data_IF_147714020378
#
_entry.id   IF_147714020378
#
_cell.length_a   1.000
_cell.length_b   1.000
_cell.length_c   1.000
_cell.angle_alpha   90.00
_cell.angle_beta   90.00
_cell.angle_gamma   90.00
#
_symmetry.space_group_name_H-M   'P 1'
#
loop_
_entity.id
_entity.type
_entity.pdbx_description
1 polymer ?
#
# COMPACT_ATOMS: atom_id res chain seq x y z
N UNK A 1 -18.35 -2.63 -17.26
CA UNK A 1 -16.98 -2.09 -17.58
C UNK A 1 -16.26 -1.84 -16.17
N UNK A 2 -16.71 -1.23 -14.85
CA UNK A 2 -15.93 -0.96 -13.50
C UNK A 2 -14.81 -2.29 -13.90
N UNK A 3 -15.20 -3.57 -13.07
CA UNK A 3 -14.28 -4.47 -12.71
C UNK A 3 -13.35 -4.70 -13.80
N UNK A 4 -12.88 -4.07 -14.85
CA UNK A 4 -12.20 -4.29 -15.38
C UNK A 4 -10.97 -3.30 -15.52
N UNK A 5 -11.57 -1.81 -14.65
CA UNK A 5 -10.20 -1.14 -14.19
C UNK A 5 -10.30 -0.99 -12.78
N UNK A 6 -10.74 -1.85 -12.11
CA UNK A 6 -10.14 -2.41 -10.63
C UNK A 6 -9.48 -3.02 -10.74
N UNK A 7 -9.28 -4.23 -11.65
CA UNK A 7 -8.59 -5.30 -11.75
C UNK A 7 -7.31 -4.59 -11.82
N UNK A 8 -7.32 -3.80 -12.65
CA UNK A 8 -6.18 -3.01 -13.58
C UNK A 8 -5.13 -2.15 -12.70
N UNK A 9 -6.21 -1.76 -11.98
CA UNK A 9 -6.07 -0.98 -10.71
C UNK A 9 -4.88 -1.51 -9.21
N UNK A 10 -5.57 -2.48 -9.44
CA UNK A 10 -4.74 -3.83 -8.10
C UNK A 10 -3.55 -3.96 -8.99
N UNK A 11 -3.93 -4.61 -9.98
CA UNK A 11 -2.68 -5.61 -10.23
C UNK A 11 -1.30 -4.81 -10.50
N UNK A 12 -1.34 -3.17 -10.62
CA UNK A 12 -0.71 -2.18 -11.03
C UNK A 12 -0.12 -1.71 -9.10
N UNK A 13 -0.95 -1.95 -8.10
CA UNK A 13 -0.76 -1.62 -6.58
C UNK A 13 0.22 -2.82 -5.80
N UNK A 14 -0.09 -4.38 -7.20
CA UNK A 14 0.50 -5.39 -6.25
C UNK A 14 2.18 -4.70 -6.77
N UNK A 15 2.40 -4.65 -7.69
CA UNK A 15 3.97 -4.41 -8.95
C UNK A 15 4.51 -3.04 -8.23
N UNK A 16 3.78 -2.22 -7.91
CA UNK A 16 4.33 -0.78 -6.72
C UNK A 16 5.24 -1.60 -6.12
N UNK A 17 4.25 -2.27 -5.10
CA UNK A 17 4.81 -3.04 -3.64
C UNK A 17 5.91 -3.87 -3.94
N UNK A 18 5.97 -4.85 -5.14
CA UNK A 18 6.87 -5.53 -5.09
C UNK A 18 8.26 -4.82 -5.41
N UNK A 19 8.04 -3.68 -6.36
CA UNK A 19 8.97 -2.53 -6.87
C UNK A 19 10.28 -2.34 -5.55
N UNK A 20 9.47 -1.39 -4.74
CA UNK A 20 8.99 -1.13 -3.22
C UNK A 20 10.24 -2.01 -2.69
N UNK A 21 10.02 -3.85 -2.26
CA UNK A 21 10.74 -4.61 -1.78
C UNK A 21 12.09 -4.76 -2.78
N UNK A 22 11.81 -5.00 -3.75
CA UNK A 22 13.21 -5.13 -4.36
C UNK A 22 14.10 -3.75 -4.26
N UNK A 23 13.82 -2.50 -3.90
CA UNK A 23 14.39 -1.42 -3.73
C UNK A 23 15.26 -1.67 -2.68
N UNK A 24 14.09 -1.91 -1.67
CA UNK A 24 14.81 -2.08 -0.10
C UNK A 24 15.51 -2.56 -0.23
N UNK A 25 15.48 -4.21 -0.56
CA UNK A 25 16.49 -5.44 -0.90
C UNK A 25 17.87 -4.99 -1.45
N UNK A 26 17.96 -4.41 -2.56
CA UNK A 26 19.23 -3.74 -3.14
C UNK A 26 19.83 -2.65 -2.33
N UNK A 27 18.84 -1.58 -1.32
CA UNK A 27 19.37 -0.51 -0.53
C UNK A 27 20.10 -1.41 0.55
N UNK A 28 19.69 -2.67 1.29
CA UNK A 28 20.08 -3.28 2.20
C UNK A 28 21.51 -4.03 1.92
N UNK A 29 21.90 -4.37 0.55
CA UNK A 29 22.91 -4.79 -0.18
C UNK A 29 23.84 -4.17 0.15
N UNK A 30 23.06 -2.79 -0.75
CA UNK A 30 24.31 -1.67 -0.80
C UNK A 30 25.14 -1.46 0.06
N UNK A 31 24.24 -0.54 1.35
CA UNK A 31 24.50 -0.52 2.40
C UNK A 31 25.45 -1.16 3.17
N UNK A 32 24.90 -2.76 3.23
CA UNK A 32 26.09 -3.70 3.88
C UNK A 32 27.40 -3.64 3.53
N UNK A 33 27.04 -3.28 2.67
CA UNK A 33 28.61 -3.02 1.23
C UNK A 33 29.59 -2.23 1.73
N UNK A 34 28.56 -0.92 1.88
CA UNK A 34 29.69 0.44 2.27
C UNK A 34 29.98 0.31 3.57
N UNK A 35 29.54 -0.47 4.59
CA UNK A 35 30.16 -0.55 5.82
C UNK A 35 30.96 -1.54 5.94
N UNK A 36 31.36 -2.53 5.32
CA UNK A 36 32.41 -2.71 5.20
C UNK A 36 33.14 -2.41 4.30
N UNK A 37 33.47 -1.82 3.51
CA UNK A 37 34.42 -1.11 2.34
C UNK A 37 35.53 -0.15 2.94
N UNK A 38 36.87 -0.08 2.59
CA UNK A 38 37.91 0.28 2.77
C UNK A 38 38.05 1.56 2.60
N UNK A 39 38.37 2.23 3.59
CA UNK A 39 38.71 3.87 3.48
C UNK A 39 39.01 4.63 1.96
N UNK A 40 38.50 5.61 1.88
CA UNK A 40 39.13 6.30 0.66
C UNK A 40 38.29 6.29 -0.51
N UNK A 41 38.94 6.32 -1.75
CA UNK A 41 38.70 6.26 -3.18
C UNK A 41 39.20 5.70 -4.08
N UNK A 42 39.21 5.69 -4.76
CA UNK A 42 40.02 4.97 -6.28
C UNK A 42 40.18 6.51 -7.09
N UNK A 43 41.56 6.45 -7.37
CA UNK A 43 41.81 7.76 -8.22
C UNK A 43 42.92 6.73 -9.85
N UNK A 44 42.49 6.78 -11.39
CA UNK A 44 42.76 6.08 -12.09
C UNK A 44 43.39 7.25 -12.92
N UNK A 45 44.86 7.19 -13.42
CA UNK A 45 45.48 7.56 -14.37
C UNK A 45 45.73 7.11 -15.06
N UNK A 46 46.19 7.77 -16.82
CA UNK A 46 46.29 7.03 -18.14
C UNK A 46 47.33 7.71 -18.41
N UNK A 47 49.05 6.84 -18.21
CA UNK A 47 50.02 7.37 -18.77
C UNK A 47 50.28 6.50 -20.14
N UNK A 48 50.76 7.24 -21.54
CA UNK A 48 51.49 5.96 -22.38
C UNK A 48 50.46 4.50 -22.58
N UNK A 49 49.10 4.91 -22.74
CA UNK A 49 48.70 3.58 -23.16
C UNK A 49 48.62 2.67 -21.65
N UNK A 50 48.74 3.30 -20.91
CA UNK A 50 48.87 2.00 -19.26
C UNK A 50 47.72 2.87 -18.30
N UNK A 51 46.95 1.85 -17.71
CA UNK A 51 46.26 2.64 -16.10
C UNK A 51 46.68 2.43 -15.28
N UNK A 52 47.03 3.02 -14.59
CA UNK A 52 47.67 3.11 -13.17
C UNK A 52 46.50 3.51 -11.55
N UNK A 53 46.58 2.74 -11.22
CA UNK A 53 45.64 2.77 -9.85
C UNK A 53 45.97 3.60 -8.66
N UNK A 54 45.61 4.33 -7.89
CA UNK A 54 45.83 4.56 -6.90
C UNK A 54 45.00 4.79 -5.49
N UNK A 55 45.42 4.20 -4.06
CA UNK A 55 44.25 4.38 -3.40
C UNK A 55 44.76 6.34 -2.45
N UNK A 56 43.56 6.62 -2.53
CA UNK A 56 43.41 8.36 -1.72
C UNK A 56 42.32 7.86 -0.65
N UNK A 57 43.28 7.86 0.49
CA UNK A 57 42.45 8.71 1.78
C UNK A 57 42.17 10.12 2.52
N UNK A 58 41.89 10.12 3.43
CA UNK A 58 42.14 11.44 4.07
C UNK A 58 42.91 10.91 5.92
N UNK A 59 44.53 11.01 5.77
CA UNK A 59 45.35 10.67 7.24
C UNK A 59 44.03 11.03 8.18
N UNK A 60 44.24 10.25 9.16
CA UNK A 60 43.19 10.94 10.14
C UNK A 60 44.25 12.05 11.23
N UNK A 61 45.90 11.27 11.37
CA UNK A 61 47.05 11.83 12.02
C UNK A 61 47.23 13.32 11.42
N UNK A 62 47.62 13.12 10.42
CA UNK A 62 48.11 14.53 9.95
C UNK A 62 46.66 15.44 8.87
N UNK A 63 45.70 14.50 8.49
CA UNK A 63 45.11 15.60 8.16
C UNK A 63 44.73 15.82 6.21
N UNK A 64 45.80 15.48 5.95
CA UNK A 64 46.22 15.40 4.74
C UNK A 64 45.99 14.15 3.71
N UNK A 65 45.31 14.81 2.54
CA UNK A 65 45.29 13.13 1.91
C UNK A 65 46.44 12.71 1.10
N UNK A 66 46.72 11.21 1.20
CA UNK A 66 46.82 10.39 1.33
C UNK A 66 46.64 9.96 -0.49
N UNK A 67 47.89 9.85 -1.34
CA UNK A 67 47.74 8.70 -2.71
C UNK A 67 48.84 7.70 -2.66
N UNK A 68 48.36 6.26 -2.44
CA UNK A 68 49.15 5.53 -2.87
C UNK A 68 48.96 4.63 -3.77
N UNK A 69 50.12 4.36 -4.66
CA UNK A 69 49.48 3.42 -5.72
C UNK A 69 49.50 1.69 -5.60
N UNK A 70 48.34 1.37 -5.74
CA UNK A 70 48.00 0.50 -6.08
C UNK A 70 48.67 -1.01 -7.05
N UNK A 71 49.48 -1.67 -6.73
CA UNK A 71 50.03 -2.91 -7.81
C UNK A 71 49.37 -3.56 -7.90
N UNK A 72 49.36 -4.65 -9.03
CA UNK A 72 48.87 -5.44 -9.68
C UNK A 72 48.29 -6.60 -8.75
N UNK A 73 49.24 -6.56 -7.98
CA UNK A 73 48.93 -8.29 -6.42
C UNK A 73 47.60 -7.57 -5.79
N UNK A 74 47.21 -5.83 -5.54
CA UNK A 74 46.29 -5.88 -4.79
C UNK A 74 45.42 -5.37 -5.95
N UNK A 75 45.17 -5.72 -6.74
CA UNK A 75 44.29 -5.67 -7.70
C UNK A 75 42.50 -5.42 -6.90
N UNK A 76 42.23 -6.49 -6.05
CA UNK A 76 40.97 -6.67 -5.51
C UNK A 76 40.60 -5.20 -4.41
N UNK A 77 41.55 -4.65 -3.94
CA UNK A 77 41.52 -3.40 -3.27
C UNK A 77 41.20 -2.52 -4.24
N UNK A 78 41.95 -2.43 -5.45
CA UNK A 78 40.94 -1.30 -6.43
C UNK A 78 39.82 -1.68 -7.24
N UNK A 79 39.54 -3.24 -7.14
CA UNK A 79 37.93 -3.29 -7.39
C UNK A 79 36.85 -2.98 -6.17
N UNK A 80 37.55 -3.65 -4.78
CA UNK A 80 36.23 -2.62 -3.73
C UNK A 80 36.32 -1.58 -3.83
N UNK A 81 37.44 -0.78 -3.72
CA UNK A 81 37.04 0.88 -3.99
C UNK A 81 36.57 1.35 -4.90
N UNK A 82 36.43 1.01 -6.58
CA UNK A 82 35.45 1.24 -7.73
C UNK A 82 34.31 0.96 -7.20
N UNK A 83 34.13 -0.36 -6.42
CA UNK A 83 32.73 -0.50 -6.13
C UNK A 83 32.05 0.36 -5.16
N UNK A 84 32.88 0.62 -4.21
CA UNK A 84 32.23 1.51 -3.68
C UNK A 84 31.78 2.95 -3.96
N UNK A 85 32.74 3.46 -5.26
CA UNK A 85 32.37 4.89 -5.71
C UNK A 85 31.14 4.32 -6.39
N UNK A 86 31.17 3.14 -7.33
CA UNK A 86 29.54 3.14 -7.83
C UNK A 86 28.70 3.00 -6.85
N UNK A 87 28.58 2.03 -5.25
CA UNK A 87 27.52 2.05 -4.66
C UNK A 87 27.28 3.89 -3.96
N UNK A 88 28.27 4.50 -3.75
CA UNK A 88 28.11 5.63 -3.05
C UNK A 88 27.11 6.75 -4.22
N UNK A 89 27.12 6.37 -5.42
CA UNK A 89 26.11 6.95 -6.61
C UNK A 89 25.19 6.71 -6.91
N UNK A 90 25.00 5.51 -6.77
CA UNK A 90 23.77 4.40 -7.00
C UNK A 90 22.72 4.83 -5.87
N UNK A 91 23.09 5.01 -4.61
CA UNK A 91 22.44 4.32 -3.46
C UNK A 91 21.53 6.04 -3.47
N UNK A 92 22.41 7.08 -3.29
CA UNK A 92 20.55 7.93 -3.49
C UNK A 92 19.70 8.37 -4.78
N UNK A 93 19.89 7.48 -5.90
CA UNK A 93 19.16 7.04 -6.91
C UNK A 93 18.14 6.53 -6.53
N UNK A 94 18.43 5.19 -5.85
CA UNK A 94 17.59 4.11 -5.16
C UNK A 94 16.52 4.53 -3.99
N UNK A 95 17.39 5.81 -3.07
CA UNK A 95 16.49 6.12 -2.25
C UNK A 95 15.23 7.10 -2.80
N UNK A 96 15.84 8.09 -3.67
CA UNK A 96 14.84 9.23 -4.61
C UNK A 96 13.99 8.09 -5.17
N UNK A 97 14.22 7.12 -5.71
CA UNK A 97 12.90 6.31 -6.50
C UNK A 97 12.36 5.42 -5.47
N UNK A 98 12.56 5.13 -3.80
CA UNK A 98 11.67 4.63 -3.01
C UNK A 98 10.95 5.89 -2.61
N UNK A 99 11.60 6.89 -2.48
CA UNK A 99 10.70 7.72 -1.64
C UNK A 99 9.49 8.30 -2.31
N UNK A 100 9.40 8.50 -3.96
CA UNK A 100 8.40 8.87 -4.52
C UNK A 100 7.44 7.86 -4.94
N UNK A 101 7.94 6.28 -4.93
CA UNK A 101 7.20 4.88 -5.09
C UNK A 101 6.37 5.04 -3.47
N UNK A 102 7.06 4.87 -2.62
CA UNK A 102 6.37 5.12 -1.10
C UNK A 102 5.49 6.25 -1.20
N UNK A 103 5.55 7.54 -1.30
CA UNK A 103 4.66 8.82 -1.53
C UNK A 103 3.47 8.42 -2.37
N UNK A 104 3.57 7.63 -3.55
CA UNK A 104 2.73 7.65 -4.12
C UNK A 104 1.86 6.33 -3.28
N UNK A 105 2.33 5.29 -2.95
CA UNK A 105 1.78 4.78 -2.25
C UNK A 105 1.06 5.13 -1.15
N UNK A 106 1.11 6.25 -0.79
CA UNK A 106 0.68 7.15 0.31
C UNK A 106 -0.45 8.08 -0.02
N UNK A 107 -0.10 8.34 -1.03
CA UNK A 107 -1.44 9.34 -1.66
C UNK A 107 -2.63 8.68 -2.33
N UNK A 108 -2.17 7.27 -2.70
CA UNK A 108 -3.25 6.40 -3.08
C UNK A 108 -4.26 5.68 -2.11
N UNK A 109 -4.11 6.07 -0.58
CA UNK A 109 -5.13 6.31 0.13
C UNK A 109 -6.06 7.92 -0.26
N UNK A 110 -6.52 8.02 -1.70
CA UNK A 110 -7.14 8.97 -2.02
C UNK A 110 -8.70 9.19 -1.70
N UNK A 111 -9.05 8.75 -0.15
CA UNK A 111 -9.93 9.28 1.26
C UNK A 111 -10.64 10.71 1.36
N UNK A 112 -9.16 11.45 0.77
CA UNK A 112 -9.15 13.01 0.71
C UNK A 112 -10.70 13.45 0.03
N UNK A 113 -10.26 13.13 -1.06
CA UNK A 113 -11.81 13.09 -2.28
C UNK A 113 -13.09 13.22 -2.06
N UNK A 114 -13.06 11.73 -1.35
CA UNK A 114 -14.47 10.88 -0.95
C UNK A 114 -14.96 11.31 0.26
N UNK A 115 -14.11 12.19 1.55
CA UNK A 115 -13.91 12.72 2.39
C UNK A 115 -14.42 14.01 2.42
N UNK A 116 -14.44 14.83 1.25
CA UNK A 116 -14.92 16.37 1.32
C UNK A 116 -16.32 16.42 1.48
N UNK A 117 -17.04 15.40 0.77
CA UNK A 117 -18.67 15.50 0.91
C UNK A 117 -18.96 15.20 2.73
N UNK A 118 -18.50 13.90 3.18
CA UNK A 118 -18.14 14.02 4.88
C UNK A 118 -18.13 15.31 5.57
N UNK A 119 -16.93 16.11 4.89
CA UNK A 119 -16.40 17.41 5.57
C UNK A 119 -18.01 18.07 5.71
N UNK A 120 -18.74 18.28 4.73
CA UNK A 120 -19.99 19.22 4.54
C UNK A 120 -20.92 19.16 6.05
N UNK A 121 -21.57 20.37 6.10
CA UNK A 121 -22.89 20.69 6.99
C UNK A 121 -24.05 20.15 6.18
N UNK A 122 -24.38 19.75 7.01
CA UNK A 122 -26.26 18.97 6.55
C UNK A 122 -26.88 19.73 5.34
N UNK A 123 -26.84 21.15 5.36
CA UNK A 123 -27.71 21.90 5.06
C UNK A 123 -26.92 21.84 3.68
N UNK A 124 -25.60 21.85 3.77
CA UNK A 124 -25.09 21.96 1.86
C UNK A 124 -24.95 20.70 1.26
N UNK A 125 -24.81 19.47 2.42
CA UNK A 125 -25.28 18.17 1.54
C UNK A 125 -26.24 17.92 1.11
N UNK A 126 -27.45 18.53 1.20
CA UNK A 126 -28.35 18.44 0.33
C UNK A 126 -28.71 19.23 -0.87
N UNK A 127 -27.67 20.31 -1.10
CA UNK A 127 -27.53 21.25 -2.41
C UNK A 127 -26.13 20.81 -3.29
N UNK A 128 -25.76 19.72 -2.94
CA UNK A 128 -24.23 19.21 -3.27
C UNK A 128 -24.99 17.75 -4.02
N UNK A 129 -24.25 17.29 -4.95
CA UNK A 129 -24.42 16.20 -6.08
C UNK A 129 -22.73 16.24 -5.67
N UNK A 130 -22.04 14.76 -5.25
CA UNK A 130 -20.85 14.40 -5.15
C UNK A 130 -19.95 13.65 -6.11
N UNK A 131 -19.47 14.48 -6.30
CA UNK A 131 -18.43 13.73 -7.67
C UNK A 131 -18.28 12.20 -6.77
N UNK A 132 -18.04 11.62 -5.96
CA UNK A 132 -17.32 10.87 -5.33
C UNK A 132 -17.96 10.28 -4.00
N UNK A 133 -18.85 9.61 -3.26
CA UNK A 133 -19.07 9.31 -2.09
C UNK A 133 -18.29 8.11 -1.42
N UNK A 134 -18.05 8.63 -0.10
CA UNK A 134 -17.35 7.88 1.15
C UNK A 134 -17.94 6.88 0.97
N UNK A 135 -17.28 5.69 1.29
CA UNK A 135 -17.41 4.33 2.00
C UNK A 135 -18.43 4.45 2.92
N UNK A 136 -18.11 4.91 4.50
CA UNK A 136 -18.76 5.54 5.65
C UNK A 136 -20.19 6.07 4.83
N UNK A 137 -20.37 7.35 4.42
CA UNK A 137 -21.92 7.80 4.03
C UNK A 137 -22.47 6.91 3.30
N UNK A 138 -22.21 5.97 2.07
CA UNK A 138 -22.93 4.49 1.05
C UNK A 138 -23.28 3.86 2.77
N UNK A 139 -22.57 3.23 3.80
CA UNK A 139 -23.14 2.68 4.74
C UNK A 139 -24.44 3.52 5.42
N UNK A 140 -23.67 5.10 5.55
CA UNK A 140 -24.99 5.22 5.84
C UNK A 140 -26.44 5.88 5.40
N UNK A 141 -25.78 5.52 4.34
CA UNK A 141 -27.23 5.82 3.17
C UNK A 141 -28.16 4.74 3.62
N UNK A 142 -27.04 3.44 3.42
CA UNK A 142 -27.92 2.13 3.30
C UNK A 142 -28.58 2.02 4.85
N UNK A 143 -28.01 2.09 5.53
CA UNK A 143 -28.42 2.48 6.87
C UNK A 143 -29.87 2.92 7.41
N UNK A 144 -30.21 4.09 6.55
CA UNK A 144 -31.60 4.74 6.65
C UNK A 144 -32.17 5.07 5.79
N UNK A 145 -31.78 4.01 4.48
CA UNK A 145 -32.59 3.41 3.29
C UNK A 145 -33.63 2.86 4.23
N UNK A 146 -35.26 3.00 4.00
CA UNK A 146 -36.57 2.19 4.05
C UNK A 146 -36.64 1.36 3.48
N UNK A 147 -36.37 0.13 3.54
CA UNK A 147 -37.04 -1.09 2.27
C UNK A 147 -38.17 -1.11 2.29
N UNK A 148 -39.36 -1.55 1.50
CA UNK A 148 -40.23 -1.73 1.45
C UNK A 148 -40.46 -3.55 1.64
N UNK A 149 -41.21 -4.40 2.44
CA UNK A 149 -41.43 -5.65 2.97
C UNK A 149 -41.72 -6.17 1.99
N UNK A 150 -41.08 -7.19 1.50
CA UNK A 150 -41.77 -7.76 0.22
C UNK A 150 -43.31 -8.68 0.66
N UNK A 151 -44.21 -8.29 0.58
CA UNK A 151 -45.56 -8.43 0.37
C UNK A 151 -45.67 -9.92 0.31
N UNK A 152 -45.26 -10.92 -0.97
CA UNK A 152 -45.57 -11.72 -1.58
C UNK A 152 -45.29 -13.19 -0.78
N UNK A 153 -45.91 -14.10 -0.77
CA UNK A 153 -45.96 -15.34 0.04
C UNK A 153 -45.51 -15.33 1.80
N UNK A 154 -46.19 -13.98 2.39
CA UNK A 154 -45.99 -14.03 4.12
C UNK A 154 -46.13 -15.14 4.22
N UNK A 155 -46.96 -16.34 4.57
CA UNK A 155 -47.08 -17.99 4.79
C UNK A 155 -45.37 -18.27 4.63
N UNK A 156 -44.11 -17.81 4.27
CA UNK A 156 -42.78 -18.70 3.76
C UNK A 156 -42.14 -18.15 4.76
N UNK A 157 -42.83 -16.75 5.54
CA UNK A 157 -41.48 -16.35 6.80
C UNK A 157 -41.89 -17.13 7.79
N UNK A 158 -40.58 -18.48 7.65
CA UNK A 158 -41.23 -19.60 9.24
C UNK A 158 -39.58 -19.65 9.65
N UNK A 159 -39.22 -19.03 9.30
CA UNK A 159 -37.55 -19.37 10.06
C UNK A 159 -36.99 -18.65 10.67
N UNK A 160 -36.65 -18.31 12.47
CA UNK A 160 -36.39 -17.09 13.08
C UNK A 160 -34.71 -16.97 13.31
N UNK A 161 -34.27 -16.14 13.11
CA UNK A 161 -32.96 -15.77 13.56
C UNK A 161 -32.76 -15.79 15.00
N UNK A 162 -31.35 -15.75 14.98
CA UNK A 162 -30.82 -15.22 16.68
C UNK A 162 -30.99 -13.68 17.02
N UNK A 163 -31.65 -12.94 16.15
CA UNK A 163 -32.17 -11.31 16.83
C UNK A 163 -33.53 -11.47 16.60
N UNK A 164 -34.24 -12.23 16.69
CA UNK A 164 -35.57 -12.45 16.52
C UNK A 164 -36.57 -12.35 15.21
N UNK A 165 -35.49 -11.99 14.15
CA UNK A 165 -36.09 -11.57 12.64
C UNK A 165 -36.94 -12.62 12.21
N UNK A 166 -38.15 -12.99 11.43
CA UNK A 166 -38.91 -13.79 10.86
C UNK A 166 -37.71 -13.85 8.96
N UNK A 167 -37.29 -14.92 8.66
CA UNK A 167 -36.29 -15.35 7.23
C UNK A 167 -37.10 -16.53 6.56
N UNK A 168 -37.46 -17.12 5.20
CA UNK A 168 -37.93 -17.01 3.98
C UNK A 168 -37.09 -18.39 3.78
N UNK A 169 -35.66 -18.47 4.47
CA UNK A 169 -34.86 -19.63 3.87
C UNK A 169 -34.25 -19.72 5.34
N UNK A 170 -33.38 -21.01 5.47
CA UNK A 170 -32.38 -21.76 6.13
C UNK A 170 -31.01 -20.80 6.11
N UNK A 171 -30.89 -20.58 4.47
CA UNK A 171 -29.63 -19.91 4.43
C UNK A 171 -29.80 -18.40 4.65
N UNK A 172 -30.87 -17.75 4.85
CA UNK A 172 -31.30 -16.44 5.12
C UNK A 172 -31.11 -16.90 6.59
N UNK A 173 -30.89 -17.50 7.14
CA UNK A 173 -30.94 -17.69 8.87
C UNK A 173 -29.55 -17.40 8.96
N UNK A 174 -28.69 -18.34 8.56
CA UNK A 174 -27.32 -18.72 8.47
C UNK A 174 -26.57 -17.07 8.05
N UNK A 175 -27.00 -16.30 7.43
CA UNK A 175 -26.45 -15.31 6.63
C UNK A 175 -26.81 -14.33 7.50
N UNK A 176 -28.01 -13.82 8.18
CA UNK A 176 -28.23 -12.83 8.95
C UNK A 176 -27.64 -13.03 10.41
N UNK A 177 -27.89 -14.39 10.84
CA UNK A 177 -27.43 -14.16 12.27
C UNK A 177 -25.43 -14.34 11.94
N UNK A 178 -24.50 -14.69 10.86
CA UNK A 178 -23.04 -14.68 10.59
C UNK A 178 -22.91 -12.86 10.67
N UNK A 179 -24.23 -11.81 10.57
CA UNK A 179 -24.10 -10.77 9.72
C UNK A 179 -24.35 -9.91 11.11
N UNK A 180 -25.05 -10.11 12.08
CA UNK A 180 -25.55 -9.88 13.29
C UNK A 180 -24.23 -10.06 14.24
N UNK A 181 -23.28 -11.10 14.17
CA UNK A 181 -22.58 -11.60 14.82
C UNK A 181 -20.96 -10.76 14.75
N UNK A 182 -20.99 -10.43 13.79
CA UNK A 182 -20.03 -9.39 13.40
C UNK A 182 -19.82 -7.82 13.52
N UNK A 183 -21.12 -7.19 14.04
CA UNK A 183 -21.46 -5.69 13.96
C UNK A 183 -21.57 -5.78 12.54
N UNK A 184 -21.95 -5.96 11.80
CA UNK A 184 -21.51 -5.31 10.57
C UNK A 184 -23.23 -5.19 10.55
N UNK A 185 -23.61 -3.98 10.77
CA UNK A 185 -24.80 -2.59 10.67
C UNK A 185 -25.29 -3.01 9.35
N UNK A 186 -25.31 -4.07 8.44
CA UNK A 186 -26.08 -4.39 7.52
C UNK A 186 -27.11 -4.37 7.49
N UNK A 187 -28.05 -4.06 7.08
CA UNK A 187 -29.77 -4.24 6.91
C UNK A 187 -29.33 -5.09 6.17
N UNK A 188 -29.21 -6.93 5.97
CA UNK A 188 -29.17 -7.77 5.41
C UNK A 188 -31.09 -7.85 4.88
N UNK A 189 -31.77 -7.28 4.33
CA UNK A 189 -33.16 -7.43 4.03
C UNK A 189 -33.01 -8.57 2.74
N UNK A 190 -33.25 -9.77 3.51
CA UNK A 190 -33.11 -11.21 2.99
C UNK A 190 -34.38 -11.07 1.87
N UNK A 191 -35.18 -10.03 1.43
CA UNK A 191 -36.61 -9.80 0.82
C UNK A 191 -35.84 -9.24 -0.81
N UNK A 192 -34.68 -8.51 -0.48
CA UNK A 192 -34.28 -7.97 -2.09
C UNK A 192 -33.39 -8.45 -2.61
N UNK A 193 -33.16 -9.31 -3.89
CA UNK A 193 -32.38 -9.40 -4.83
C UNK A 193 -31.38 -8.33 -4.93
N UNK A 194 -30.73 -7.70 -4.14
CA UNK A 194 -29.04 -6.76 -4.26
C UNK A 194 -28.38 -8.11 -4.99
N UNK A 195 -28.14 -8.53 -6.07
CA UNK A 195 -26.83 -9.01 -5.88
C UNK A 195 -25.81 -8.57 -5.59
N UNK A 196 -24.61 -8.60 -4.50
CA UNK A 196 -23.51 -8.23 -4.42
C UNK A 196 -22.98 -8.03 -5.62
N UNK A 197 -22.97 -6.89 -6.03
CA UNK A 197 -21.86 -6.48 -6.67
C UNK A 197 -20.34 -6.68 -6.24
N UNK A 198 -19.89 -7.67 -6.98
CA UNK A 198 -18.63 -8.36 -6.40
C UNK A 198 -17.52 -7.69 -5.37
N UNK A 199 -17.62 -6.46 -5.74
CA UNK A 199 -16.98 -4.77 -5.47
C UNK A 199 -17.36 -4.31 -3.89
N UNK A 200 -18.65 -4.74 -3.59
CA UNK A 200 -19.36 -4.06 -2.31
C UNK A 200 -18.62 -5.05 -1.22
N UNK A 201 -18.55 -6.37 -1.61
CA UNK A 201 -18.26 -7.54 -0.53
C UNK A 201 -16.67 -6.66 -0.08
N UNK A 202 -15.65 -6.41 -1.15
CA UNK A 202 -14.27 -5.97 -0.81
C UNK A 202 -14.16 -5.17 -0.23
N UNK A 203 -15.07 -3.54 0.04
CA UNK A 203 -15.65 -2.53 1.01
C UNK A 203 -15.87 -3.07 2.34
N UNK A 204 -16.58 -4.19 2.78
CA UNK A 204 -16.81 -4.99 3.71
C UNK A 204 -15.08 -5.40 4.34
N UNK A 205 -15.11 -6.28 3.68
CA UNK A 205 -13.43 -6.55 4.23
C UNK A 205 -12.50 -5.19 4.62
N UNK A 206 -12.12 -4.36 4.09
CA UNK A 206 -11.56 -3.32 3.99
C UNK A 206 -12.18 -2.51 5.51
N UNK A 207 -13.27 -2.21 5.75
CA UNK A 207 -13.86 -1.57 7.11
C UNK A 207 -13.76 -2.38 8.58
N UNK A 208 -13.58 -4.00 8.02
CA UNK A 208 -13.52 -4.68 9.24
C UNK A 208 -12.10 -4.89 9.51
N UNK A 209 -10.80 -4.79 8.72
CA UNK A 209 -9.77 -4.62 8.65
C UNK A 209 -9.09 -2.97 9.89
N UNK A 210 -9.66 -1.91 9.83
CA UNK A 210 -9.36 -0.83 10.25
C UNK A 210 -9.95 -1.04 11.89
N UNK A 211 -10.96 -1.65 12.22
CA UNK A 211 -11.48 -1.55 13.39
C UNK A 211 -11.10 -2.40 14.28
N UNK A 212 -9.76 -3.68 13.82
CA UNK A 212 -8.95 -4.32 14.56
C UNK A 212 -7.61 -3.74 15.09
N UNK A 213 -7.45 -2.14 14.56
CA UNK A 213 -6.32 -1.66 14.98
C UNK A 213 -6.78 -0.31 15.85
N UNK A 214 -7.65 -0.24 16.35
CA UNK A 214 -7.88 0.86 17.13
C UNK A 214 -8.26 0.48 18.62
N UNK A 215 -8.20 -1.32 19.03
CA UNK A 215 -8.53 -1.86 20.49
C UNK A 215 -7.32 -2.77 20.03
N UNK A 216 -5.83 -1.87 20.84
CA UNK A 216 -4.28 -2.65 21.49
C UNK A 216 -4.17 -1.18 22.12
#
# INVERSE_FOLDING_TARGET
MNCLRQREQEEKVIDVKKRIAELKHTLEKIEKYLSNAPEGGLKIQNRYRKTYYYHQYKNIETGLYVKIYIDRKNEQLARRLAQKGYYAKVKPLIEKELQALETFAQAKNDEEIDNVYDMLKQERKQLVVPIRISVNEKLRTWQNESYEPYQKYKENLKYETDNGESVRSKSGVIIANILAKNNEHLLYDVEVKRYFDLNDIELLRTACSHNSQKHS
#
